data_IF_957811990695
#
_entry.id   IF_957811990695
#
_cell.length_a   1.000
_cell.length_b   1.000
_cell.length_c   1.000
_cell.angle_alpha   90.00
_cell.angle_beta   90.00
_cell.angle_gamma   90.00
#
_symmetry.space_group_name_H-M   'P 1'
#
loop_
_entity.id
_entity.type
_entity.pdbx_description
1 polymer ?
#
# COMPACT_ATOMS: atom_id res chain seq x y z
N UNK A 1 20.34 41.64 -47.48
CA UNK A 1 22.10 41.61 -47.44
C UNK A 1 22.42 40.71 -46.33
N UNK A 2 23.43 39.82 -47.13
CA UNK A 2 24.09 38.60 -46.08
C UNK A 2 23.85 37.73 -45.52
N UNK A 3 24.13 36.07 -46.20
CA UNK A 3 24.08 34.62 -45.39
C UNK A 3 25.17 34.23 -44.92
N UNK A 4 24.39 34.25 -43.91
CA UNK A 4 25.89 32.85 -43.17
C UNK A 4 25.54 31.87 -42.83
N UNK A 5 25.74 30.85 -43.88
CA UNK A 5 25.49 29.30 -43.64
C UNK A 5 26.53 28.78 -42.30
N UNK A 6 26.08 27.52 -42.10
CA UNK A 6 27.18 27.27 -41.08
C UNK A 6 27.22 25.44 -41.55
N UNK A 7 28.11 25.15 -41.77
CA UNK A 7 27.94 23.66 -42.61
C UNK A 7 28.23 23.23 -40.91
N UNK A 8 27.44 21.90 -40.64
CA UNK A 8 28.41 21.13 -39.50
C UNK A 8 28.29 19.98 -40.24
N UNK A 9 29.75 19.59 -40.16
CA UNK A 9 30.72 18.51 -40.36
C UNK A 9 29.94 16.86 -39.74
N UNK A 10 29.62 16.10 -40.26
CA UNK A 10 29.10 14.38 -39.76
C UNK A 10 31.19 14.12 -39.93
N UNK A 11 30.96 13.59 -38.59
CA UNK A 11 32.33 12.31 -38.54
C UNK A 11 31.08 11.42 -38.58
N UNK A 12 31.40 10.31 -39.46
CA UNK A 12 31.80 8.84 -39.23
C UNK A 12 32.97 8.36 -38.49
N UNK A 13 32.84 7.35 -37.15
CA UNK A 13 34.09 6.73 -37.34
C UNK A 13 33.06 5.24 -37.27
N UNK A 14 33.77 4.38 -38.83
CA UNK A 14 33.75 3.20 -38.61
C UNK A 14 34.79 2.69 -38.24
N UNK A 15 34.44 1.66 -37.40
CA UNK A 15 35.27 1.09 -36.56
C UNK A 15 34.85 -0.53 -37.37
N UNK A 16 35.97 -1.25 -37.88
CA UNK A 16 36.63 -2.12 -38.17
C UNK A 16 36.33 -3.56 -37.76
N UNK A 17 35.80 -4.82 -37.43
CA UNK A 17 36.36 -6.02 -37.11
C UNK A 17 37.33 -6.51 -37.83
N UNK A 18 38.13 -7.00 -36.53
CA UNK A 18 39.39 -7.75 -37.24
C UNK A 18 38.97 -8.97 -36.80
N UNK A 19 39.12 -10.11 -37.92
CA UNK A 19 38.92 -11.61 -37.29
C UNK A 19 40.37 -11.51 -37.36
N UNK A 20 40.97 -12.70 -35.83
CA UNK A 20 41.38 -13.53 -36.46
C UNK A 20 41.96 -14.13 -35.04
N UNK A 21 42.01 -15.55 -35.42
CA UNK A 21 42.91 -16.71 -34.69
C UNK A 21 41.76 -17.84 -33.75
N UNK A 22 41.21 -18.79 -34.51
CA UNK A 22 40.97 -20.20 -33.42
C UNK A 22 42.23 -20.47 -33.15
N UNK A 23 42.60 -20.99 -31.46
CA UNK A 23 43.55 -21.77 -30.77
C UNK A 23 42.30 -22.62 -30.68
N UNK A 24 42.86 -23.68 -30.99
CA UNK A 24 42.17 -25.20 -30.50
C UNK A 24 42.50 -25.57 -29.24
N UNK A 25 42.02 -25.44 -27.76
CA UNK A 25 42.49 -26.37 -27.21
C UNK A 25 41.51 -27.93 -26.50
N UNK A 26 42.28 -28.51 -26.32
CA UNK A 26 41.60 -29.96 -26.01
C UNK A 26 41.08 -29.81 -24.99
N UNK A 27 40.13 -30.68 -25.30
CA UNK A 27 39.21 -31.47 -24.21
C UNK A 27 40.18 -32.15 -23.09
N UNK A 28 40.23 -31.79 -22.36
CA UNK A 28 40.79 -32.48 -21.06
C UNK A 28 38.98 -32.45 -20.28
N UNK A 29 38.85 -33.81 -19.93
CA UNK A 29 37.44 -34.34 -19.11
C UNK A 29 37.56 -34.00 -17.84
N UNK A 30 37.35 -32.82 -17.31
CA UNK A 30 37.12 -32.24 -15.93
C UNK A 30 35.42 -33.01 -15.65
N UNK A 31 35.40 -33.99 -15.26
CA UNK A 31 34.92 -34.87 -14.10
C UNK A 31 34.06 -33.59 -12.88
N UNK A 32 33.59 -32.96 -13.20
CA UNK A 32 32.71 -31.97 -11.77
C UNK A 32 31.69 -33.48 -11.64
N UNK A 33 32.38 -33.76 -10.16
CA UNK A 33 31.28 -34.42 -9.41
C UNK A 33 30.45 -33.58 -8.77
N UNK A 34 29.29 -33.64 -9.16
CA UNK A 34 27.94 -32.47 -8.25
C UNK A 34 27.74 -33.19 -7.09
N UNK A 35 28.88 -32.87 -6.02
CA UNK A 35 28.27 -33.27 -5.00
C UNK A 35 27.11 -32.00 -4.66
N UNK A 36 26.05 -33.06 -4.47
CA UNK A 36 24.66 -32.36 -4.03
C UNK A 36 24.80 -32.52 -2.42
N UNK A 37 24.63 -30.82 -2.31
CA UNK A 37 24.59 -30.74 -0.71
C UNK A 37 22.93 -30.97 -0.84
N UNK A 38 22.77 -32.18 -0.23
CA UNK A 38 21.31 -32.28 0.06
C UNK A 38 21.37 -32.30 1.44
N UNK A 39 21.47 -30.56 1.88
CA UNK A 39 21.04 -30.36 2.99
C UNK A 39 19.82 -30.73 3.19
N UNK A 40 19.41 -31.29 4.30
CA UNK A 40 17.97 -32.05 4.81
C UNK A 40 17.58 -31.06 5.45
N UNK A 41 17.23 -29.58 5.37
CA UNK A 41 16.67 -28.80 5.83
C UNK A 41 14.99 -29.33 5.95
N UNK A 42 14.39 -30.04 6.54
CA UNK A 42 12.87 -29.91 6.29
C UNK A 42 12.57 -28.63 6.94
N UNK A 43 12.23 -27.93 5.79
CA UNK A 43 11.39 -26.50 6.27
C UNK A 43 10.07 -27.02 6.62
N UNK A 44 9.83 -27.13 7.96
CA UNK A 44 8.31 -27.54 8.51
C UNK A 44 7.57 -26.24 8.04
N UNK A 45 7.09 -26.69 7.07
CA UNK A 45 5.90 -25.92 5.90
C UNK A 45 4.86 -25.47 7.18
N UNK A 46 4.61 -25.02 8.34
CA UNK A 46 3.86 -24.51 8.93
C UNK A 46 3.49 -23.22 9.25
N UNK A 47 2.89 -22.73 8.34
CA UNK A 47 3.06 -21.48 8.59
C UNK A 47 3.18 -20.82 9.92
N UNK A 48 3.77 -19.46 9.64
CA UNK A 48 4.23 -18.56 11.09
C UNK A 48 3.59 -17.23 10.84
N UNK A 49 2.29 -17.43 12.00
CA UNK A 49 1.57 -15.92 12.11
C UNK A 49 2.68 -14.63 12.48
N UNK A 50 2.16 -13.47 12.10
CA UNK A 50 3.63 -12.85 13.19
C UNK A 50 2.66 -12.74 14.46
N UNK A 51 4.25 -12.50 15.41
CA UNK A 51 3.68 -12.55 16.65
C UNK A 51 2.85 -11.19 17.11
N UNK A 52 1.49 -10.98 17.37
CA UNK A 52 1.07 -9.40 17.88
C UNK A 52 1.79 -9.47 19.24
N UNK A 53 1.82 -8.02 19.50
CA UNK A 53 1.68 -7.67 21.09
C UNK A 53 0.05 -7.47 21.34
N UNK A 54 -0.50 -7.88 22.64
CA UNK A 54 -1.47 -7.83 23.31
C UNK A 54 -1.85 -6.08 23.82
N UNK A 55 -0.50 -5.50 23.74
CA UNK A 55 -0.95 -4.40 24.28
C UNK A 55 -0.83 -3.04 23.22
N UNK A 56 -0.89 -3.28 21.88
CA UNK A 56 -0.79 -2.56 20.70
C UNK A 56 -2.19 -2.63 19.83
N UNK A 57 -2.17 -1.90 18.98
CA UNK A 57 -3.59 -1.55 18.23
C UNK A 57 -3.26 -2.89 16.94
N UNK A 58 -4.14 -3.94 16.52
CA UNK A 58 -3.74 -4.46 15.39
C UNK A 58 -4.60 -3.34 14.31
N UNK A 59 -3.06 -3.04 13.53
CA UNK A 59 -3.31 -2.44 12.26
C UNK A 59 -3.87 -3.37 11.03
N UNK A 60 -4.49 -3.67 10.00
CA UNK A 60 -4.90 -4.87 9.50
C UNK A 60 -4.84 -3.90 8.11
N UNK A 61 -4.09 -3.93 6.67
CA UNK A 61 -3.97 -3.77 5.58
C UNK A 61 -4.97 -5.04 4.37
N UNK A 62 -5.86 -4.66 4.47
CA UNK A 62 -6.60 -5.43 3.07
C UNK A 62 -6.22 -5.59 1.59
N UNK A 63 -5.05 -6.22 1.37
CA UNK A 63 -4.33 -6.38 -0.17
C UNK A 63 -4.92 -7.50 -0.64
N UNK A 64 -4.91 -7.49 -2.12
CA UNK A 64 -5.21 -8.18 -3.15
C UNK A 64 -4.21 -8.12 -4.47
N UNK A 65 -4.41 -8.98 -5.36
CA UNK A 65 -3.51 -8.92 -6.84
C UNK A 65 -4.31 -7.21 -7.42
N UNK A 66 -2.88 -6.99 -7.53
CA UNK A 66 -3.23 -5.28 -8.21
C UNK A 66 -3.50 -3.75 -7.16
N UNK A 67 -3.10 -4.45 -5.97
CA UNK A 67 -2.87 -3.30 -4.68
C UNK A 67 -1.66 -2.92 -5.29
N UNK A 68 -1.80 -0.83 -4.71
CA UNK A 68 -0.78 -0.09 -5.39
C UNK A 68 0.43 -0.10 -4.41
N UNK A 69 1.35 -0.19 -4.60
CA UNK A 69 2.77 -0.61 -3.66
C UNK A 69 2.82 0.90 -2.94
N UNK A 70 2.56 2.30 -3.19
CA UNK A 70 2.66 3.37 -2.57
C UNK A 70 1.27 3.57 -1.52
N UNK A 71 0.29 3.30 -2.26
CA UNK A 71 -0.90 3.62 -0.79
C UNK A 71 -1.20 2.42 -0.02
N UNK A 72 -0.12 0.82 -0.06
CA UNK A 72 -0.11 0.18 0.96
C UNK A 72 1.25 0.32 1.71
N UNK A 73 2.50 0.74 1.15
CA UNK A 73 3.61 0.66 1.39
C UNK A 73 3.72 2.29 2.73
N UNK A 74 3.14 3.49 2.19
CA UNK A 74 3.38 4.79 2.79
C UNK A 74 2.79 4.37 4.11
N UNK A 75 1.40 4.12 4.56
CA UNK A 75 0.80 4.23 5.58
C UNK A 75 1.21 2.57 6.54
N UNK A 76 1.74 1.99 5.98
CA UNK A 76 2.44 0.39 6.53
C UNK A 76 3.87 1.04 7.10
N UNK A 77 4.56 1.78 6.49
CA UNK A 77 5.53 2.32 7.29
C UNK A 77 5.53 3.56 8.66
N UNK A 78 4.56 4.37 8.58
CA UNK A 78 4.14 5.08 9.30
C UNK A 78 3.30 4.24 10.53
N UNK A 79 3.14 3.35 10.25
CA UNK A 79 2.80 3.07 11.49
C UNK A 79 3.14 2.05 12.45
N UNK A 80 4.34 1.37 11.44
CA UNK A 80 4.97 0.13 11.56
C UNK A 80 6.06 0.71 12.67
N UNK A 81 6.68 2.03 12.44
CA UNK A 81 7.50 2.80 13.16
C UNK A 81 6.79 3.22 14.57
N UNK A 82 5.92 3.12 14.43
CA UNK A 82 5.00 3.71 16.31
C UNK A 82 5.94 2.89 17.05
N UNK A 83 6.54 1.82 16.88
CA UNK A 83 7.28 0.60 17.71
C UNK A 83 8.41 1.38 18.26
N UNK A 84 8.91 2.67 17.53
CA UNK A 84 9.93 2.92 17.96
C UNK A 84 9.74 4.02 18.85
N UNK A 85 8.77 4.44 19.12
CA UNK A 85 8.31 5.64 19.74
C UNK A 85 7.72 5.26 21.22
N UNK A 86 8.30 6.10 22.36
CA UNK A 86 8.21 5.95 23.44
C UNK A 86 6.50 6.83 24.31
N UNK A 87 6.20 5.38 24.89
CA UNK A 87 4.94 6.01 26.15
C UNK A 87 3.56 6.53 25.12
N UNK A 88 3.79 5.70 23.81
CA UNK A 88 2.22 5.39 23.40
C UNK A 88 2.08 3.86 23.00
N UNK A 89 0.78 3.63 23.05
CA UNK A 89 0.13 2.29 22.77
C UNK A 89 0.13 2.66 21.09
N UNK A 90 1.62 1.64 21.13
CA UNK A 90 2.08 1.71 19.57
C UNK A 90 1.14 0.82 18.65
N UNK A 91 1.53 -0.06 17.36
CA UNK A 91 0.58 -0.55 16.57
C UNK A 91 1.43 -1.91 15.88
N UNK A 92 0.63 -2.91 15.79
CA UNK A 92 1.00 -4.15 15.47
C UNK A 92 0.19 -4.08 14.06
N UNK A 93 1.30 -3.91 12.77
CA UNK A 93 0.75 -3.98 11.28
C UNK A 93 1.33 -5.02 10.71
N UNK A 94 -0.18 -5.48 10.11
CA UNK A 94 0.01 -6.84 9.25
C UNK A 94 -1.18 -6.92 8.31
N UNK A 95 -0.77 -7.78 7.01
CA UNK A 95 -1.70 -7.71 6.03
C UNK A 95 -2.66 -8.71 6.30
N UNK A 96 -3.79 -8.38 5.15
CA UNK A 96 -5.08 -9.92 5.13
C UNK A 96 -5.10 -9.58 3.65
N UNK A 97 -5.39 -11.32 3.37
CA UNK A 97 -5.87 -11.02 2.28
C UNK A 97 -7.08 -12.51 1.60
N UNK A 98 -7.54 -13.10 1.09
CA UNK A 98 -8.42 -14.45 0.71
C UNK A 98 -7.59 -15.04 0.28
N UNK A 99 -6.07 -15.14 -0.07
CA UNK A 99 -5.57 -16.42 0.15
C UNK A 99 -4.44 -16.15 0.94
N UNK A 100 -3.30 -17.55 0.90
CA UNK A 100 -2.33 -17.96 1.54
C UNK A 100 -1.38 -17.22 0.99
N UNK A 101 -1.73 -17.83 -0.78
CA UNK A 101 -0.52 -17.19 -1.50
C UNK A 101 0.10 -15.90 -2.02
N UNK A 102 1.16 -16.07 -2.37
CA UNK A 102 1.31 -14.16 -3.07
C UNK A 102 0.88 -13.45 -3.52
N UNK A 103 0.53 -13.00 -3.45
CA UNK A 103 -0.06 -12.01 -4.12
C UNK A 103 0.67 -10.92 -5.15
N UNK A 104 0.19 -10.03 -6.45
CA UNK A 104 0.87 -9.10 -6.85
C UNK A 104 0.46 -7.71 -7.39
N UNK A 105 1.20 -6.60 -6.76
CA UNK A 105 1.11 -5.15 -6.64
C UNK A 105 0.88 -5.41 -8.14
N UNK A 106 -0.18 -4.17 -8.51
CA UNK A 106 -0.25 -3.39 -9.87
C UNK A 106 1.44 -3.22 -10.51
N UNK A 107 1.89 -2.48 -9.68
CA UNK A 107 3.99 -2.04 -9.77
C UNK A 107 4.73 -3.74 -10.13
N UNK A 108 3.75 -4.63 -9.55
CA UNK A 108 5.13 -5.99 -10.02
C UNK A 108 5.52 -6.68 -8.48
N UNK A 109 5.64 -5.99 -7.55
CA UNK A 109 5.81 -6.48 -6.12
C UNK A 109 4.79 -7.54 -5.97
N UNK A 110 5.94 -9.24 -5.37
CA UNK A 110 5.51 -10.51 -4.69
C UNK A 110 4.88 -10.17 -2.87
N UNK A 111 3.87 -10.03 -2.99
CA UNK A 111 3.93 -9.98 -1.16
C UNK A 111 2.51 -11.35 -0.63
N UNK A 112 3.52 -11.47 0.10
CA UNK A 112 2.66 -12.93 1.06
C UNK A 112 1.59 -12.27 1.93
N UNK A 113 0.79 -12.59 2.05
CA UNK A 113 -0.07 -12.01 3.43
C UNK A 113 0.12 -12.42 4.47
N UNK A 114 -0.19 -11.86 5.70
CA UNK A 114 0.36 -12.80 7.14
C UNK A 114 -1.29 -13.58 7.41
N UNK A 115 -2.44 -12.94 6.98
CA UNK A 115 -3.02 -13.84 7.16
C UNK A 115 -4.25 -13.87 5.94
N UNK A 116 -5.17 -15.51 5.72
CA UNK A 116 -6.00 -15.54 5.18
C UNK A 116 -7.52 -14.92 5.64
N UNK A 117 -8.00 -13.90 5.54
CA UNK A 117 -9.40 -13.72 6.07
C UNK A 117 -10.90 -14.63 5.97
N UNK A 118 -10.99 -15.69 4.81
CA UNK A 118 -11.26 -16.45 4.86
C UNK A 118 -11.26 -17.54 5.31
N UNK A 119 -10.27 -17.60 5.91
CA UNK A 119 -9.57 -19.40 6.35
C UNK A 119 -8.78 -19.35 7.90
N UNK A 120 -8.19 -18.35 8.43
CA UNK A 120 -7.55 -18.25 9.28
C UNK A 120 -8.40 -17.25 10.59
N UNK A 121 -8.11 -17.63 12.37
CA UNK A 121 -8.40 -17.55 13.34
C UNK A 121 -8.25 -15.39 13.29
N UNK A 122 -8.60 -14.53 12.82
CA UNK A 122 -7.96 -13.13 12.53
C UNK A 122 -7.89 -12.76 14.60
N UNK A 123 -7.09 -11.62 14.44
CA UNK A 123 -6.78 -11.05 15.60
C UNK A 123 -7.65 -9.95 15.60
N UNK A 124 -8.52 -9.27 16.93
CA UNK A 124 -9.24 -8.16 16.82
C UNK A 124 -8.57 -6.95 15.89
N UNK A 125 -9.15 -6.29 14.67
CA UNK A 125 -8.31 -5.38 14.11
C UNK A 125 -9.22 -4.20 14.78
N UNK A 126 -8.45 -3.25 15.23
CA UNK A 126 -8.06 -2.29 15.69
C UNK A 126 -8.28 -1.16 14.55
N UNK A 127 -7.92 -0.82 13.51
CA UNK A 127 -7.76 -0.12 12.23
C UNK A 127 -7.77 -0.89 11.40
N UNK A 128 -8.67 -1.12 10.43
CA UNK A 128 -8.43 -1.31 9.17
C UNK A 128 -8.21 -0.62 8.00
N UNK A 129 -6.95 -0.75 6.61
CA UNK A 129 -6.47 0.28 6.28
C UNK A 129 -7.28 -0.79 4.37
N UNK A 130 -7.69 0.33 3.83
CA UNK A 130 -8.00 -0.16 2.83
C UNK A 130 -7.39 0.79 1.27
N UNK A 131 -6.24 -0.05 0.96
CA UNK A 131 -5.06 0.76 -0.53
C UNK A 131 -6.74 0.24 -1.39
N UNK A 132 -5.78 1.40 -2.58
CA UNK A 132 -6.70 0.98 -3.91
C UNK A 132 -5.86 -0.04 -4.28
N UNK A 133 -6.86 -0.95 -5.44
CA UNK A 133 -6.34 -2.14 -6.12
C UNK A 133 -6.85 -1.65 -7.64
N UNK A 134 -6.17 -2.39 -8.53
CA UNK A 134 -6.01 -1.93 -10.10
C UNK A 134 -8.05 -2.26 -9.98
N UNK A 135 -8.71 -3.20 -9.88
CA UNK A 135 -10.29 -3.44 -10.00
C UNK A 135 -11.07 -2.57 -9.12
N UNK A 136 -10.32 -2.11 -8.10
CA UNK A 136 -11.52 -1.45 -6.92
C UNK A 136 -12.75 -0.49 -7.60
N UNK A 137 -12.25 -0.09 -9.09
CA UNK A 137 -13.29 0.59 -10.07
C UNK A 137 -14.67 -0.03 -10.42
N UNK A 138 -14.43 -1.51 -10.62
CA UNK A 138 -15.09 -2.61 -11.65
C UNK A 138 -15.32 -3.71 -10.46
N UNK A 139 -14.24 -4.91 -11.07
CA UNK A 139 -14.75 -6.24 -10.88
C UNK A 139 -14.31 -6.57 -9.51
N UNK A 140 -13.55 -5.75 -8.39
CA UNK A 140 -13.85 -6.21 -7.00
C UNK A 140 -14.78 -5.62 -6.08
N UNK A 141 -15.49 -4.62 -6.78
CA UNK A 141 -16.67 -4.37 -5.94
C UNK A 141 -17.79 -5.50 -6.19
N UNK A 142 -17.28 -6.58 -7.01
CA UNK A 142 -18.57 -7.69 -6.78
C UNK A 142 -18.25 -8.57 -6.04
N UNK A 143 -16.65 -9.04 -4.91
CA UNK A 143 -16.05 -9.54 -4.40
C UNK A 143 -17.30 -9.77 -3.00
N UNK A 144 -18.56 -10.09 -3.18
CA UNK A 144 -19.40 -10.13 -1.73
C UNK A 144 -18.34 -10.60 -0.26
N UNK A 145 -17.27 -11.66 -0.62
CA UNK A 145 -16.37 -12.26 0.14
C UNK A 145 -15.73 -10.71 1.16
N UNK A 146 -14.93 -10.41 0.52
CA UNK A 146 -14.25 -9.21 0.98
C UNK A 146 -15.44 -7.94 1.39
N UNK A 147 -16.22 -7.91 0.81
CA UNK A 147 -16.88 -6.50 1.47
C UNK A 147 -17.36 -7.14 2.70
N UNK A 148 -18.36 -8.48 2.91
CA UNK A 148 -18.72 -8.89 4.05
C UNK A 148 -17.99 -8.78 4.96
N UNK A 149 -16.31 -9.28 4.32
CA UNK A 149 -15.27 -9.00 5.29
C UNK A 149 -14.88 -7.26 6.30
N UNK A 150 -15.29 -6.71 5.26
CA UNK A 150 -14.82 -5.15 5.32
C UNK A 150 -15.82 -4.78 6.46
N UNK A 151 -17.24 -4.85 6.27
CA UNK A 151 -18.10 -4.68 6.73
C UNK A 151 -18.34 -5.97 8.35
N UNK A 152 -17.37 -7.02 8.71
CA UNK A 152 -17.68 -7.52 9.74
C UNK A 152 -16.68 -6.59 10.61
N UNK A 153 -15.51 -6.26 9.52
CA UNK A 153 -14.35 -5.63 10.84
C UNK A 153 -14.94 -4.20 11.38
N UNK A 154 -15.74 -3.53 10.46
CA UNK A 154 -16.27 -2.18 10.58
C UNK A 154 -16.94 -2.30 11.92
N UNK A 155 -18.01 -3.83 12.63
CA UNK A 155 -18.60 -3.60 13.43
C UNK A 155 -17.66 -3.15 15.08
N UNK A 156 -16.59 -3.75 14.94
CA UNK A 156 -15.44 -3.46 16.07
C UNK A 156 -14.23 -2.61 15.75
N UNK A 157 -14.29 -2.01 14.48
CA UNK A 157 -13.06 -1.33 14.60
C UNK A 157 -13.14 -0.10 15.40
N UNK A 158 -12.07 0.42 15.37
CA UNK A 158 -11.64 2.21 16.16
C UNK A 158 -11.82 2.91 14.65
N UNK A 159 -10.92 2.74 13.71
CA UNK A 159 -10.77 3.20 12.64
C UNK A 159 -11.30 2.59 11.29
N UNK A 160 -11.22 2.50 9.98
CA UNK A 160 -11.48 1.80 8.78
C UNK A 160 -10.98 3.37 7.71
N UNK A 161 -9.97 3.22 7.22
CA UNK A 161 -9.03 3.99 6.77
C UNK A 161 -9.26 3.86 5.05
N UNK A 162 -9.44 4.34 4.12
CA UNK A 162 -9.27 4.35 2.41
C UNK A 162 -8.31 5.06 1.89
N UNK A 163 -7.52 4.44 1.07
CA UNK A 163 -6.56 5.37 0.37
C UNK A 163 -6.95 5.33 -1.12
N UNK A 164 -7.13 6.55 -2.43
CA UNK A 164 -7.35 6.37 -3.00
C UNK A 164 -8.65 5.89 -3.46
N UNK A 165 -8.64 4.73 -4.28
CA UNK A 165 -10.03 4.31 -4.70
C UNK A 165 -10.49 2.87 -3.69
N UNK A 166 -9.79 2.41 -2.69
CA UNK A 166 -10.32 2.00 -1.50
C UNK A 166 -11.67 2.62 -1.29
N UNK A 167 -11.85 3.59 -1.11
CA UNK A 167 -13.09 4.49 -0.70
C UNK A 167 -14.47 4.10 -1.46
N UNK A 168 -14.00 3.16 -2.54
CA UNK A 168 -14.89 2.31 -3.75
C UNK A 168 -15.67 1.47 -2.78
N UNK A 169 -14.89 0.24 -2.38
CA UNK A 169 -14.76 -0.59 -1.40
C UNK A 169 -15.71 -0.33 -0.13
N UNK A 170 -15.18 0.57 0.51
CA UNK A 170 -15.88 1.11 1.93
C UNK A 170 -17.66 1.96 0.96
N UNK A 171 -17.77 2.44 0.00
CA UNK A 171 -19.15 2.68 -0.51
C UNK A 171 -19.86 1.59 -0.43
N UNK A 172 -19.22 0.74 -1.76
CA UNK A 172 -20.21 -0.20 -1.86
C UNK A 172 -19.83 -1.33 -0.68
N UNK A 173 -19.56 -1.25 0.04
CA UNK A 173 -19.97 -2.13 1.41
C UNK A 173 -21.40 -1.33 2.05
N UNK A 174 -21.81 0.13 1.96
CA UNK A 174 -22.70 0.57 2.71
C UNK A 174 -22.09 1.11 3.71
N UNK A 175 -20.39 1.58 4.13
CA UNK A 175 -19.92 2.32 5.60
C UNK A 175 -20.14 3.82 5.25
N UNK A 176 -20.27 4.23 4.00
CA UNK A 176 -19.92 5.88 3.80
C UNK A 176 -21.52 6.34 3.78
N UNK A 177 -22.22 5.30 3.71
CA UNK A 177 -24.02 6.11 3.48
C UNK A 177 -24.07 7.42 4.21
N UNK A 178 -23.70 7.81 5.69
CA UNK A 178 -24.28 8.46 6.48
C UNK A 178 -22.62 9.67 6.75
N UNK A 179 -21.63 9.30 5.79
CA UNK A 179 -20.72 9.80 5.68
C UNK A 179 -19.72 10.81 5.13
N UNK A 180 -19.00 11.48 5.38
CA UNK A 180 -18.71 12.60 4.02
C UNK A 180 -17.35 11.77 3.70
N UNK A 181 -16.86 12.14 2.80
CA UNK A 181 -15.75 10.66 2.28
C UNK A 181 -15.14 12.09 0.92
N UNK A 182 -13.87 11.54 0.82
CA UNK A 182 -13.18 11.48 -0.14
C UNK A 182 -12.61 10.33 -1.11
N UNK A 183 -12.21 10.45 -2.69
CA UNK A 183 -11.21 9.26 -3.02
C UNK A 183 -9.95 10.25 -4.37
N UNK A 184 -9.54 9.35 -5.38
CA UNK A 184 -8.29 9.47 -5.86
C UNK A 184 -9.50 11.12 -6.62
N UNK A 185 -8.39 12.30 -7.03
CA UNK A 185 -8.98 14.03 -7.36
C UNK A 185 -9.61 12.95 -9.05
N UNK A 186 -9.21 12.18 -9.72
CA UNK A 186 -9.66 12.09 -11.28
C UNK A 186 -11.11 11.18 -11.47
N UNK A 187 -11.40 10.34 -9.67
CA UNK A 187 -12.25 9.68 -9.55
C UNK A 187 -13.57 10.22 -8.80
N UNK A 188 -13.42 11.09 -8.21
CA UNK A 188 -14.74 11.82 -7.49
C UNK A 188 -16.06 12.04 -8.19
N UNK A 189 -15.57 11.99 -10.01
CA UNK A 189 -16.69 12.53 -10.34
C UNK A 189 -17.52 10.63 -10.92
N UNK A 190 -16.60 9.91 -11.39
CA UNK A 190 -17.23 8.60 -10.87
C UNK A 190 -17.68 7.85 -9.50
N UNK A 191 -17.08 8.48 -8.40
CA UNK A 191 -17.86 7.75 -7.42
C UNK A 191 -19.06 8.44 -7.04
N UNK A 192 -19.28 9.67 -7.37
CA UNK A 192 -20.61 10.36 -7.28
C UNK A 192 -21.29 9.68 -7.85
N UNK A 193 -21.03 9.47 -9.31
CA UNK A 193 -21.86 8.88 -10.58
C UNK A 193 -22.54 7.17 -10.26
N UNK A 194 -21.58 6.38 -9.61
CA UNK A 194 -21.55 5.23 -9.13
C UNK A 194 -22.81 5.05 -7.73
N UNK A 195 -22.43 6.21 -6.47
CA UNK A 195 -22.86 6.80 -5.01
C UNK A 195 -23.48 7.92 -4.98
N UNK A 196 -24.38 8.03 -5.68
CA UNK A 196 -24.87 9.88 -5.58
C UNK A 196 -25.73 10.26 -4.72
N UNK A 197 -26.15 9.55 -3.66
CA UNK A 197 -26.43 9.38 -2.11
C UNK A 197 -25.33 9.87 -1.32
N UNK A 198 -24.14 9.74 -1.69
CA UNK A 198 -22.84 9.97 -0.58
C UNK A 198 -22.46 11.41 -1.01
N UNK A 199 -22.04 11.81 0.43
CA UNK A 199 -21.26 13.44 0.28
C UNK A 199 -19.69 13.26 -0.09
N UNK A 200 -19.58 13.33 -1.26
CA UNK A 200 -17.62 13.36 -1.35
C UNK A 200 -17.14 14.54 -2.02
N UNK A 201 -16.13 14.61 -0.72
CA UNK A 201 -15.36 16.14 -1.21
C UNK A 201 -14.43 16.03 -2.27
N UNK A 202 -13.93 16.99 -2.63
CA UNK A 202 -12.71 17.73 -3.82
C UNK A 202 -11.96 18.17 -2.87
N UNK A 203 -10.96 18.85 -3.70
CA UNK A 203 -9.62 19.61 -3.39
C UNK A 203 -9.22 19.43 -1.67
N UNK A 204 -9.49 17.92 -1.18
CA UNK A 204 -9.09 17.47 -0.17
C UNK A 204 -8.03 16.42 0.17
N UNK A 205 -7.28 16.10 0.60
CA UNK A 205 -6.03 14.99 0.96
C UNK A 205 -7.01 14.09 1.43
N UNK A 206 -7.87 14.34 2.23
CA UNK A 206 -8.39 13.50 3.18
C UNK A 206 -9.82 14.20 4.12
N UNK A 207 -10.29 13.02 4.28
CA UNK A 207 -11.93 13.25 5.27
C UNK A 207 -11.74 12.61 6.53
N UNK A 208 -12.14 13.07 7.37
CA UNK A 208 -12.36 12.28 8.95
C UNK A 208 -13.85 12.70 9.18
N UNK A 209 -14.47 11.40 8.87
CA UNK A 209 -16.18 11.84 9.89
C UNK A 209 -16.11 10.57 10.31
N UNK A 210 -16.64 10.64 12.11
CA UNK A 210 -16.71 9.72 12.83
C UNK A 210 -15.53 8.27 12.44
N UNK A 211 -15.79 7.47 12.44
CA UNK A 211 -14.17 6.53 12.58
C UNK A 211 -13.66 6.05 10.88
N UNK A 212 -14.26 6.99 10.14
CA UNK A 212 -14.24 6.71 9.00
C UNK A 212 -12.67 7.92 7.89
N UNK A 213 -11.86 7.59 7.84
CA UNK A 213 -10.93 8.59 7.18
C UNK A 213 -10.36 8.19 5.85
N UNK A 214 -10.96 8.54 4.26
CA UNK A 214 -10.89 8.17 2.97
C UNK A 214 -9.53 9.54 2.49
N UNK A 215 -8.97 9.45 2.10
CA UNK A 215 -7.77 9.92 1.42
C UNK A 215 -7.92 9.83 -0.33
N UNK A 216 -7.33 10.62 -0.65
CA UNK A 216 -6.82 11.09 -2.18
C UNK A 216 -5.75 10.17 -2.78
N UNK A 217 -5.02 9.36 -1.59
CA UNK A 217 -4.33 8.15 -1.94
C UNK A 217 -3.01 8.78 -2.83
N UNK A 218 -2.10 7.55 -3.60
CA UNK A 218 -1.04 8.23 -4.20
C UNK A 218 -0.04 8.36 -2.65
N UNK A 219 1.17 9.18 -3.02
CA UNK A 219 2.14 9.91 -1.96
C UNK A 219 1.54 10.46 -1.25
N UNK A 220 0.10 11.06 -1.41
CA UNK A 220 -0.74 11.66 -0.01
C UNK A 220 -1.46 10.47 1.02
N UNK A 221 -0.73 9.52 0.98
CA UNK A 221 -0.91 8.10 1.74
C UNK A 221 -0.44 8.29 3.27
N UNK A 222 0.73 9.13 3.15
CA UNK A 222 1.62 9.60 4.07
C UNK A 222 0.43 10.22 4.94
N UNK A 223 0.51 11.57 4.36
CA UNK A 223 -0.63 12.49 5.28
C UNK A 223 -1.63 12.01 6.31
N UNK A 224 -2.63 11.08 5.17
CA UNK A 224 -3.40 10.79 5.99
C UNK A 224 -3.53 9.75 7.19
N UNK A 225 -2.13 8.99 7.06
CA UNK A 225 -1.77 8.30 7.86
C UNK A 225 -0.62 8.73 8.93
N UNK A 226 -0.31 10.50 9.20
CA UNK A 226 0.31 10.84 9.34
C UNK A 226 -0.59 11.62 10.73
N UNK A 227 -2.04 12.14 9.81
CA UNK A 227 -2.73 12.51 10.34
C UNK A 227 -3.53 11.81 11.50
N UNK A 228 -4.07 10.32 11.28
CA UNK A 228 -4.37 9.34 12.32
C UNK A 228 -3.41 9.42 13.65
N UNK A 229 -2.11 9.06 13.10
CA UNK A 229 -0.93 9.41 13.93
C UNK A 229 -1.12 10.51 15.01
N UNK A 230 -1.42 11.43 14.47
CA UNK A 230 -1.78 12.54 15.06
C UNK A 230 -2.94 13.01 16.02
N UNK A 231 -3.92 12.32 15.42
CA UNK A 231 -5.34 12.00 16.50
C UNK A 231 -4.77 11.04 17.23
N UNK A 232 -4.32 10.02 17.57
CA UNK A 232 -4.25 9.29 18.11
C UNK A 232 -2.75 9.22 19.18
N UNK A 233 -1.76 9.97 18.80
CA UNK A 233 -0.54 10.27 19.96
C UNK A 233 -0.18 11.84 20.02
N UNK A 234 -0.74 12.48 19.42
CA UNK A 234 -0.54 13.68 19.22
C UNK A 234 0.73 14.65 18.67
N UNK A 235 0.86 15.66 17.94
CA UNK A 235 1.65 16.42 17.17
C UNK A 235 3.24 16.00 17.30
N UNK A 236 3.77 15.99 18.32
CA UNK A 236 4.63 15.44 18.91
C UNK A 236 5.19 14.17 18.33
N UNK A 237 4.92 13.21 18.54
CA UNK A 237 4.44 12.25 17.49
C UNK A 237 4.45 11.51 16.26
N UNK A 238 3.54 12.49 15.75
CA UNK A 238 3.56 12.49 14.13
C UNK A 238 4.39 13.41 13.90
N UNK A 239 5.06 14.22 14.16
CA UNK A 239 6.31 15.12 13.47
C UNK A 239 7.52 14.19 13.70
N UNK A 240 7.42 13.17 14.86
CA UNK A 240 8.67 12.21 15.45
C UNK A 240 9.01 11.39 13.87
N UNK A 241 7.67 10.73 13.95
CA UNK A 241 6.77 9.63 12.65
C UNK A 241 7.82 10.21 11.50
N UNK A 242 6.92 11.47 11.02
CA UNK A 242 7.51 12.06 9.82
C UNK A 242 8.68 12.08 9.80
N UNK A 243 9.49 13.05 10.55
CA UNK A 243 10.70 12.90 10.83
C UNK A 243 11.96 11.96 10.44
N UNK A 244 11.44 10.67 10.58
CA UNK A 244 12.27 9.34 10.03
C UNK A 244 11.95 9.30 8.99
N UNK A 245 11.25 9.58 8.29
CA UNK A 245 10.73 9.36 6.80
C UNK A 245 11.53 10.58 6.06
N UNK A 246 11.87 11.96 6.54
CA UNK A 246 12.28 12.89 6.00
C UNK A 246 11.03 13.48 5.28
N UNK A 247 9.98 13.69 6.20
CA UNK A 247 8.63 14.47 5.54
C UNK A 247 8.07 15.62 6.66
N UNK A 248 8.46 16.73 5.85
CA UNK A 248 7.59 17.48 6.81
C UNK A 248 6.26 17.58 7.04
N UNK A 249 5.67 17.59 8.11
CA UNK A 249 4.29 17.75 8.69
C UNK A 249 3.95 18.35 9.28
N UNK A 250 2.90 19.31 8.63
CA UNK A 250 2.08 19.81 9.34
C UNK A 250 0.89 20.45 8.90
N UNK A 251 -0.82 19.50 9.81
CA UNK A 251 -1.91 18.88 9.67
C UNK A 251 -2.07 20.71 9.06
N UNK A 252 -2.05 21.64 9.66
CA UNK A 252 -2.27 23.22 9.14
C UNK A 252 -2.40 23.31 7.43
N UNK A 253 -1.42 22.97 6.93
CA UNK A 253 -0.86 22.94 5.63
C UNK A 253 -1.72 22.08 4.54
N UNK A 254 -2.09 20.99 4.99
CA UNK A 254 -3.11 19.70 4.33
C UNK A 254 -4.06 20.07 4.16
N UNK A 255 -4.85 20.10 2.82
CA UNK A 255 -6.26 20.08 2.16
C UNK A 255 -6.54 19.43 3.21
N UNK A 256 -7.87 19.48 4.27
CA UNK A 256 -8.55 18.43 4.78
C UNK A 256 -9.74 18.81 5.44
N UNK A 257 -10.69 17.67 5.35
CA UNK A 257 -11.95 17.94 5.95
C UNK A 257 -12.51 17.04 7.54
N UNK A 258 -12.37 17.68 8.72
CA UNK A 258 -12.64 16.61 9.75
C UNK A 258 -14.39 16.98 10.30
N UNK A 259 -14.57 16.23 10.07
CA UNK A 259 -16.51 16.44 10.66
C UNK A 259 -16.21 16.60 12.45
N UNK A 260 -16.54 17.41 12.89
CA UNK A 260 -16.98 17.51 14.40
C UNK A 260 -17.87 17.07 15.08
N UNK A 261 -18.38 15.67 15.20
CA UNK A 261 -19.39 15.45 15.55
C UNK A 261 -20.43 16.00 16.99
#
# INVERSE_FOLDING_TARGET
MKNILTFCLLILLCFSCDESKQTSVNNDTLNHTSTTLNTGVKHDNKRQFPKLDPNRYNVAFLIMDGVYNTELTAPFDIFQHTIFRDNIKAMNVFTVANTHEAITSFEGMRILPDFNYLKDDLPKIDILVVPSAEHHLDTDLEDVAMLNFVKQVDKDAQFITSHCDGAFVLAKAGLLDNAVSTTFPSDIDKMRNMFPHLDIRKEVLFVHDGKYITSAGGAKSFEAALYLSEHLYGKAIAKSLAGGLVIDWDLETVPHTIIKN
#
